data_IF_757491283295
#
_entry.id   IF_757491283295
#
_cell.length_a   1.000
_cell.length_b   1.000
_cell.length_c   1.000
_cell.angle_alpha   90.00
_cell.angle_beta   90.00
_cell.angle_gamma   90.00
#
_symmetry.space_group_name_H-M   'P 1'
#
loop_
_entity.id
_entity.type
_entity.pdbx_description
1 polymer ?
#
# COMPACT_ATOMS: atom_id res chain seq x y z
N UNK A 1 -30.34 -4.49 29.56
CA UNK A 1 -30.61 -3.98 28.70
C UNK A 1 -29.40 -3.08 28.42
N UNK A 2 -27.96 -3.02 29.08
CA UNK A 2 -27.17 -2.18 28.48
C UNK A 2 -25.99 -2.89 27.00
N UNK A 3 -26.18 -4.55 27.28
CA UNK A 3 -25.59 -5.11 26.56
C UNK A 3 -25.43 -5.26 24.82
N UNK A 4 -27.24 -5.21 24.35
CA UNK A 4 -27.48 -5.21 23.27
C UNK A 4 -27.30 -3.89 22.66
N UNK A 5 -27.25 -2.43 23.41
CA UNK A 5 -26.89 -1.38 22.45
C UNK A 5 -25.44 -1.27 22.50
N UNK A 6 -24.53 -1.63 23.22
CA UNK A 6 -23.27 -2.27 22.89
C UNK A 6 -22.73 -2.64 21.58
N UNK A 7 -23.48 -4.21 21.79
CA UNK A 7 -22.77 -5.02 20.69
C UNK A 7 -23.53 -4.66 19.24
N UNK A 8 -24.56 -3.83 19.07
CA UNK A 8 -24.86 -3.18 18.28
C UNK A 8 -23.63 -1.93 17.60
N UNK A 9 -23.57 -1.18 18.47
CA UNK A 9 -22.34 -0.06 18.37
C UNK A 9 -21.59 -0.87 17.53
N UNK A 10 -20.87 -2.39 17.95
CA UNK A 10 -19.54 -2.77 17.39
C UNK A 10 -20.28 -3.19 16.48
N UNK A 11 -20.79 -3.73 15.94
CA UNK A 11 -21.38 -4.25 15.04
C UNK A 11 -21.32 -3.61 13.95
N UNK A 12 -22.09 -2.05 13.75
CA UNK A 12 -21.52 -1.01 12.81
C UNK A 12 -20.32 -0.31 12.59
N UNK A 13 -19.51 0.26 13.72
CA UNK A 13 -18.34 -0.04 13.97
C UNK A 13 -17.55 -0.88 12.84
N UNK A 14 -17.41 -2.16 13.22
CA UNK A 14 -17.14 -3.37 12.50
C UNK A 14 -17.24 -3.18 10.99
N UNK A 15 -18.75 -2.81 10.68
CA UNK A 15 -19.07 -3.35 9.43
C UNK A 15 -18.50 -1.61 8.65
N UNK A 16 -18.89 -0.22 8.85
CA UNK A 16 -18.24 0.70 8.31
C UNK A 16 -16.78 0.46 7.74
N UNK A 17 -15.89 0.84 9.18
CA UNK A 17 -14.46 0.39 8.64
C UNK A 17 -14.27 -0.53 8.21
N UNK A 18 -14.71 -1.96 8.15
CA UNK A 18 -14.32 -2.82 7.01
C UNK A 18 -14.76 -2.33 5.43
N UNK A 19 -16.21 -1.69 5.06
CA UNK A 19 -16.67 -1.58 3.89
C UNK A 19 -15.47 -0.60 3.43
N UNK A 20 -14.60 0.26 4.25
CA UNK A 20 -14.02 1.65 3.78
C UNK A 20 -12.46 0.98 3.24
N UNK A 21 -12.49 -0.40 3.70
CA UNK A 21 -11.36 -0.83 3.34
C UNK A 21 -11.65 -2.06 1.88
N UNK A 22 -12.69 -2.60 2.20
CA UNK A 22 -13.12 -3.25 0.92
C UNK A 22 -12.99 -2.43 -0.23
N UNK A 23 -13.55 -0.81 -0.10
CA UNK A 23 -13.69 -0.15 -1.33
C UNK A 23 -12.34 0.36 -1.53
N UNK A 24 -11.41 0.42 -0.32
CA UNK A 24 -10.07 1.02 -1.07
C UNK A 24 -9.18 -0.13 -1.65
N UNK A 25 -9.44 -2.03 -0.77
CA UNK A 25 -8.89 -2.87 -1.80
C UNK A 25 -9.62 -2.77 -3.14
N UNK A 26 -10.74 -2.80 -3.61
CA UNK A 26 -11.53 -2.91 -4.77
C UNK A 26 -10.60 -1.44 -5.56
N UNK A 27 -10.45 -0.36 -5.63
CA UNK A 27 -9.76 0.61 -5.93
C UNK A 27 -7.99 0.39 -6.59
N UNK A 28 -7.99 -0.09 -5.41
CA UNK A 28 -6.26 -0.55 -5.47
C UNK A 28 -6.15 -1.82 -6.68
N UNK A 29 -6.94 -2.83 -6.03
CA UNK A 29 -6.96 -3.95 -7.35
C UNK A 29 -7.66 -3.27 -8.74
N UNK A 30 -8.28 -2.58 -8.91
CA UNK A 30 -8.83 -2.31 -10.02
C UNK A 30 -7.46 -1.67 -10.94
N UNK A 31 -6.84 -0.13 -10.07
CA UNK A 31 -6.10 0.59 -10.96
C UNK A 31 -4.90 -0.31 -11.50
N UNK A 32 -4.78 -1.17 -10.19
CA UNK A 32 -3.17 -2.30 -10.81
C UNK A 32 -3.54 -3.17 -12.10
N UNK A 33 -4.67 -3.98 -11.50
CA UNK A 33 -5.31 -4.45 -12.99
C UNK A 33 -4.99 -3.68 -14.13
N UNK A 34 -5.72 -2.42 -14.43
CA UNK A 34 -5.48 -1.92 -15.12
C UNK A 34 -4.11 -1.28 -16.00
N UNK A 35 -3.21 -1.13 -14.73
CA UNK A 35 -1.71 -0.99 -15.48
C UNK A 35 -1.23 -2.30 -15.68
N UNK A 36 -1.50 -3.09 -15.41
CA UNK A 36 -1.58 -4.33 -15.71
C UNK A 36 -1.61 -4.87 -17.30
N UNK A 37 -3.10 -4.62 -17.56
CA UNK A 37 -3.48 -4.84 -18.75
C UNK A 37 -3.74 -3.76 -19.96
N UNK A 38 -2.99 -3.11 -19.38
CA UNK A 38 -2.54 -2.08 -20.52
C UNK A 38 -1.64 -1.95 -21.68
N UNK A 39 -2.05 -2.72 -22.78
CA UNK A 39 -1.07 -2.87 -23.98
C UNK A 39 -0.11 -2.35 -23.97
N UNK A 40 -0.35 -0.70 -23.78
CA UNK A 40 0.91 0.31 -23.86
C UNK A 40 2.12 0.15 -22.76
N UNK A 41 1.17 0.02 -21.90
CA UNK A 41 2.58 -0.90 -20.40
C UNK A 41 3.31 -1.46 -21.12
N UNK A 42 2.77 -3.10 -21.29
CA UNK A 42 3.13 -3.92 -21.76
C UNK A 42 4.23 -3.86 -22.87
N UNK A 43 3.79 -3.13 -23.84
CA UNK A 43 4.92 -2.99 -24.70
C UNK A 43 6.40 -2.00 -24.80
N UNK A 44 6.33 -1.60 -23.87
CA UNK A 44 7.08 -0.55 -23.59
C UNK A 44 8.38 -1.53 -22.34
N UNK A 45 7.67 -2.32 -22.09
CA UNK A 45 8.61 -3.46 -21.19
C UNK A 45 8.96 -4.80 -21.89
N UNK A 46 8.53 -4.87 -23.07
CA UNK A 46 9.09 -5.59 -24.12
C UNK A 46 10.21 -4.42 -25.20
N UNK A 47 10.09 -3.63 -25.07
CA UNK A 47 11.33 -3.17 -25.45
C UNK A 47 12.48 -3.30 -24.76
N UNK A 48 13.30 -4.44 -25.35
CA UNK A 48 14.36 -5.06 -24.50
C UNK A 48 15.82 -3.39 -25.30
N UNK A 49 16.10 -3.31 -23.95
CA UNK A 49 16.92 -2.52 -23.75
C UNK A 49 17.83 -3.55 -22.99
N UNK A 50 19.00 -3.61 -24.15
CA UNK A 50 20.17 -4.54 -23.66
C UNK A 50 21.01 -3.95 -22.73
N UNK A 51 20.58 -4.84 -21.06
CA UNK A 51 21.71 -4.60 -20.12
C UNK A 51 21.31 -4.06 -18.67
N UNK A 52 19.66 -3.96 -18.26
CA UNK A 52 19.46 -3.79 -17.76
C UNK A 52 18.13 -3.79 -16.66
N UNK A 53 18.29 -4.48 -15.02
CA UNK A 53 17.12 -5.28 -14.63
C UNK A 53 15.91 -4.00 -14.43
N UNK A 54 15.80 -2.83 -14.53
CA UNK A 54 14.77 -2.11 -14.13
C UNK A 54 13.22 -2.18 -14.76
N UNK A 55 13.26 -3.36 -15.29
CA UNK A 55 11.55 -3.51 -16.18
C UNK A 55 11.17 -4.60 -15.12
N UNK A 56 12.12 -5.39 -13.93
CA UNK A 56 12.00 -6.11 -13.24
C UNK A 56 11.11 -5.81 -11.92
N UNK A 57 11.66 -4.66 -11.54
CA UNK A 57 11.00 -3.85 -10.33
C UNK A 57 9.85 -3.42 -10.20
N UNK A 58 9.38 -3.18 -11.68
CA UNK A 58 8.12 -2.49 -11.90
C UNK A 58 7.32 -3.40 -11.96
N UNK A 59 7.49 -4.41 -12.30
CA UNK A 59 6.64 -6.02 -12.63
C UNK A 59 6.12 -6.38 -11.00
N UNK A 60 7.06 -6.20 -10.60
CA UNK A 60 7.43 -6.75 -9.13
C UNK A 60 6.06 -6.10 -8.27
N UNK A 61 6.15 -4.68 -8.48
CA UNK A 61 5.27 -3.81 -7.76
C UNK A 61 4.21 -4.11 -8.23
N UNK A 62 3.64 -3.92 -8.98
CA UNK A 62 2.28 -4.04 -10.02
C UNK A 62 1.58 -5.25 -9.03
N UNK A 63 2.49 -6.33 -9.04
CA UNK A 63 1.91 -7.70 -8.50
C UNK A 63 1.53 -7.75 -7.11
N UNK A 64 2.57 -7.24 -6.22
CA UNK A 64 2.58 -6.92 -5.06
C UNK A 64 1.19 -6.02 -4.73
N UNK A 65 0.95 -4.91 -5.48
CA UNK A 65 -0.68 -4.36 -5.36
C UNK A 65 -1.82 -4.94 -5.93
N UNK A 66 -1.54 -6.14 -6.39
CA UNK A 66 -2.59 -6.86 -6.88
C UNK A 66 -2.68 -7.50 -6.01
N UNK A 67 -1.97 -8.39 -5.17
CA UNK A 67 -2.13 -9.46 -4.62
C UNK A 67 -2.19 -8.58 -2.85
N UNK A 68 -1.87 -7.22 -2.85
CA UNK A 68 -2.13 -6.57 -1.66
C UNK A 68 -4.12 -5.99 -1.76
N UNK A 69 -4.09 -5.51 -3.13
CA UNK A 69 -5.69 -5.09 -2.78
C UNK A 69 -6.48 -6.30 -2.83
N UNK A 70 -6.26 -7.85 -3.45
CA UNK A 70 -7.02 -8.59 -3.37
C UNK A 70 -7.57 -9.01 -2.51
N UNK A 71 -6.50 -9.00 -1.19
CA UNK A 71 -6.29 -9.51 0.23
C UNK A 71 -7.09 -8.41 0.89
N UNK A 72 -7.52 -7.20 0.65
CA UNK A 72 -7.65 -6.38 1.08
C UNK A 72 -9.00 -6.17 0.91
N UNK A 73 -9.45 -6.50 -0.20
CA UNK A 73 -10.99 -6.58 -0.86
C UNK A 73 -11.55 -7.64 -0.20
N UNK A 74 -10.74 -8.74 -0.13
CA UNK A 74 -11.66 -10.10 0.08
C UNK A 74 -11.77 -10.03 1.85
N UNK A 75 -10.55 -9.51 2.66
CA UNK A 75 -10.99 -9.31 4.42
C UNK A 75 -11.79 -8.24 4.76
N UNK A 76 -11.80 -7.06 3.76
CA UNK A 76 -13.19 -6.20 4.48
C UNK A 76 -14.14 -6.85 3.75
N UNK A 77 -14.32 -7.51 2.62
CA UNK A 77 -15.97 -8.00 2.62
C UNK A 77 -16.09 -9.38 4.00
N UNK A 78 -14.99 -9.90 4.04
CA UNK A 78 -15.60 -10.48 5.46
C UNK A 78 -16.17 -10.26 6.44
N UNK A 79 -15.16 -9.17 7.15
CA UNK A 79 -15.14 -8.03 7.84
C UNK A 79 -16.90 -7.53 8.08
N UNK A 80 -17.61 -6.94 6.68
CA UNK A 80 -18.44 -5.72 6.64
C UNK A 80 -19.22 -6.80 6.29
N UNK A 81 -19.51 -8.01 5.34
CA UNK A 81 -20.85 -8.91 5.10
C UNK A 81 -20.84 -9.64 6.59
N UNK A 82 -20.01 -10.45 6.85
CA UNK A 82 -19.90 -11.13 8.12
C UNK A 82 -20.44 -10.18 9.40
N UNK A 83 -20.37 -9.26 9.78
CA UNK A 83 -21.32 -7.97 10.54
C UNK A 83 -22.71 -7.85 10.22
N UNK A 84 -23.00 -7.45 8.85
CA UNK A 84 -24.34 -7.03 8.83
C UNK A 84 -25.51 -8.74 9.18
N UNK A 85 -24.95 -9.99 8.34
CA UNK A 85 -25.51 -11.04 8.56
C UNK A 85 -25.24 -12.04 9.83
N UNK A 86 -24.48 -11.13 10.68
CA UNK A 86 -24.36 -11.68 11.83
C UNK A 86 -23.97 -13.11 11.87
N UNK A 87 -22.75 -13.42 11.31
CA UNK A 87 -22.72 -15.14 10.87
C UNK A 87 -21.40 -15.13 11.47
N UNK A 88 -21.45 -16.14 12.19
CA UNK A 88 -20.65 -16.76 13.38
C UNK A 88 -19.14 -17.46 12.27
N UNK A 89 -19.27 -17.98 10.76
CA UNK A 89 -18.33 -18.83 10.85
C UNK A 89 -17.81 -17.62 9.46
N UNK A 90 -18.63 -16.46 9.13
CA UNK A 90 -17.75 -15.33 8.17
C UNK A 90 -17.03 -14.55 9.23
N UNK A 91 -17.37 -13.93 10.83
CA UNK A 91 -16.50 -13.66 11.29
C UNK A 91 -15.22 -14.26 11.76
N UNK A 92 -15.58 -15.48 12.44
CA UNK A 92 -14.96 -16.04 12.32
C UNK A 92 -13.70 -16.82 11.16
N UNK A 93 -14.10 -16.79 10.07
CA UNK A 93 -13.10 -17.02 9.15
C UNK A 93 -12.13 -15.18 8.85
N UNK A 94 -13.08 -14.04 9.22
CA UNK A 94 -12.36 -13.20 9.20
C UNK A 94 -11.24 -13.03 10.10
N UNK A 95 -11.86 -13.33 11.60
CA UNK A 95 -10.88 -13.30 12.50
C UNK A 95 -9.58 -14.02 12.28
N UNK A 96 -9.66 -15.64 11.29
CA UNK A 96 -8.46 -16.15 11.00
C UNK A 96 -7.82 -16.21 10.14
N UNK A 97 -8.28 -14.77 9.14
CA UNK A 97 -7.43 -14.25 8.23
C UNK A 97 -7.26 -13.14 8.93
N UNK A 98 -7.37 -12.29 9.89
CA UNK A 98 -6.79 -11.21 10.83
C UNK A 98 -5.37 -11.84 11.33
N UNK A 99 -5.59 -13.01 12.39
CA UNK A 99 -4.32 -13.58 12.59
C UNK A 99 -3.17 -13.84 12.14
N UNK A 100 -3.63 -14.22 10.76
CA UNK A 100 -2.60 -14.74 9.68
C UNK A 100 -1.83 -13.76 9.15
N UNK A 101 -2.82 -12.84 9.09
CA UNK A 101 -2.31 -11.11 8.17
C UNK A 101 -1.83 -10.46 9.31
N UNK A 102 -1.71 -10.51 10.76
CA UNK A 102 -0.82 -9.92 12.27
C UNK A 102 0.54 -11.20 11.63
N UNK A 103 0.68 -11.86 11.60
CA UNK A 103 1.67 -12.95 11.80
C UNK A 103 2.58 -12.62 10.70
N UNK A 104 2.18 -12.34 9.37
CA UNK A 104 2.74 -12.18 8.06
C UNK A 104 3.52 -10.51 8.53
N UNK A 105 2.57 -9.94 9.02
CA UNK A 105 3.43 -8.47 9.30
C UNK A 105 3.88 -8.06 10.38
N UNK A 106 4.23 -8.81 11.07
CA UNK A 106 5.49 -9.32 12.53
C UNK A 106 6.42 -10.26 11.57
N UNK A 107 6.16 -10.96 10.65
CA UNK A 107 7.36 -11.74 10.03
C UNK A 107 7.87 -11.06 8.85
N UNK A 108 7.17 -9.73 8.04
CA UNK A 108 7.81 -9.12 7.15
C UNK A 108 8.52 -7.46 7.97
N UNK A 109 7.93 -7.18 8.90
CA UNK A 109 8.84 -6.58 10.07
C UNK A 109 9.94 -6.87 10.64
N UNK A 110 10.06 -7.85 10.59
CA UNK A 110 11.50 -8.51 11.29
C UNK A 110 12.22 -8.86 10.15
N UNK A 111 11.97 -9.47 8.74
CA UNK A 111 12.41 -9.83 7.47
C UNK A 111 13.49 -8.34 7.36
N UNK A 112 12.42 -6.97 7.06
CA UNK A 112 12.63 -5.70 6.51
C UNK A 112 13.53 -4.71 7.42
N UNK A 113 13.36 -5.16 8.59
CA UNK A 113 14.03 -4.54 9.55
C UNK A 113 16.25 -5.06 9.69
N UNK A 114 16.66 -6.71 9.20
CA UNK A 114 17.32 -7.50 8.80
C UNK A 114 18.10 -7.18 7.58
N UNK A 115 16.88 -6.88 6.97
CA UNK A 115 17.37 -6.48 5.21
C UNK A 115 17.28 -5.07 4.90
N UNK A 116 17.46 -4.09 5.72
CA UNK A 116 16.79 -2.56 5.44
C UNK A 116 17.81 -1.79 4.64
N UNK A 117 19.49 -2.08 4.25
CA UNK A 117 19.95 -1.75 3.42
C UNK A 117 19.57 -2.26 1.53
N UNK A 118 19.04 -3.73 1.87
CA UNK A 118 18.64 -3.65 0.41
C UNK A 118 17.31 -3.88 0.21
N UNK A 119 16.60 -3.31 0.93
CA UNK A 119 15.16 -2.82 0.57
C UNK A 119 15.30 -1.08 0.30
N UNK A 120 16.36 -0.27 0.70
CA UNK A 120 16.83 0.87 0.43
C UNK A 120 17.48 0.60 -1.25
N UNK A 121 17.66 -0.11 -1.34
CA UNK A 121 18.54 -0.32 -2.48
C UNK A 121 17.15 -0.29 -3.48
N UNK A 122 16.33 -1.60 -3.66
CA UNK A 122 15.49 -1.95 -4.45
C UNK A 122 14.40 -0.39 -4.22
N UNK A 123 14.30 0.02 -3.12
CA UNK A 123 13.79 1.16 -3.28
C UNK A 123 14.11 2.52 -4.24
N UNK A 124 15.34 2.69 -4.50
CA UNK A 124 16.03 3.54 -5.00
C UNK A 124 15.86 2.90 -6.68
N UNK A 125 16.17 1.28 -6.87
CA UNK A 125 16.00 1.02 -8.15
C UNK A 125 14.06 1.47 -8.65
N UNK A 126 13.34 1.20 -8.03
CA UNK A 126 12.22 1.33 -8.25
C UNK A 126 11.45 2.73 -8.43
N UNK A 127 12.19 3.89 -7.98
CA UNK A 127 12.10 5.19 -7.87
C UNK A 127 12.95 5.66 -9.28
N UNK A 128 14.29 5.29 -9.66
CA UNK A 128 14.97 5.06 -11.21
C UNK A 128 14.07 4.57 -11.70
N UNK A 129 13.64 3.71 -11.94
CA UNK A 129 12.70 3.34 -12.63
C UNK A 129 11.22 3.99 -13.72
N UNK A 130 10.55 4.55 -12.32
CA UNK A 130 9.70 5.43 -12.64
C UNK A 130 10.10 6.54 -13.32
N UNK A 131 11.24 7.00 -12.52
CA UNK A 131 11.83 8.30 -12.98
C UNK A 131 12.20 8.25 -14.85
N UNK A 132 12.75 7.29 -14.98
CA UNK A 132 12.95 7.10 -16.34
C UNK A 132 11.93 7.08 -17.22
N UNK A 133 10.61 6.27 -17.08
CA UNK A 133 9.44 6.34 -17.31
C UNK A 133 8.80 6.91 -17.61
N UNK A 134 8.81 8.10 -16.90
CA UNK A 134 8.32 9.79 -16.77
C UNK A 134 9.25 10.72 -17.94
N UNK A 135 10.25 10.30 -18.36
CA UNK A 135 10.91 10.67 -19.35
C UNK A 135 10.85 9.77 -20.71
N UNK A 136 10.69 8.51 -20.87
CA UNK A 136 10.68 7.97 -21.90
C UNK A 136 8.98 7.38 -22.39
N UNK A 137 8.55 7.84 -21.45
CA UNK A 137 6.76 7.59 -21.73
C UNK A 137 6.25 8.60 -23.48
N UNK A 138 5.98 7.62 -23.93
CA UNK A 138 5.20 7.72 -25.28
C UNK A 138 3.65 8.04 -25.33
N UNK A 139 3.15 7.88 -24.43
CA UNK A 139 1.88 8.35 -24.19
C UNK A 139 1.30 9.62 -23.15
N UNK A 140 0.67 10.59 -22.97
CA UNK A 140 0.40 11.55 -22.09
C UNK A 140 -0.54 10.49 -21.06
N UNK A 141 -0.80 9.62 -20.49
CA UNK A 141 -1.46 8.79 -19.54
C UNK A 141 -0.42 8.16 -19.25
N UNK A 142 0.67 7.67 -19.29
CA UNK A 142 1.87 6.95 -18.60
C UNK A 142 2.48 7.81 -18.17
N UNK A 143 3.26 8.91 -18.71
CA UNK A 143 3.72 9.76 -18.32
C UNK A 143 3.36 10.60 -16.99
N UNK A 144 1.72 10.79 -17.40
CA UNK A 144 0.64 11.54 -16.38
C UNK A 144 0.67 10.24 -14.58
N UNK A 145 0.82 8.87 -15.09
CA UNK A 145 0.88 7.89 -14.11
C UNK A 145 2.31 8.41 -13.39
N UNK A 146 3.06 7.86 -13.74
CA UNK A 146 4.64 7.96 -13.34
C UNK A 146 4.70 9.47 -12.52
N UNK A 147 4.50 10.31 -13.15
CA UNK A 147 4.59 11.97 -12.26
C UNK A 147 3.42 11.96 -11.11
N UNK A 148 2.63 11.15 -11.41
CA UNK A 148 1.59 11.33 -9.59
C UNK A 148 2.08 10.24 -8.97
N UNK A 149 3.44 9.59 -9.33
CA UNK A 149 4.24 8.53 -8.53
C UNK A 149 5.30 9.24 -7.69
N UNK A 150 5.99 9.87 -9.27
CA UNK A 150 6.93 11.31 -8.74
C UNK A 150 6.59 11.68 -7.83
N UNK A 151 5.46 12.73 -7.75
CA UNK A 151 5.27 13.87 -6.92
C UNK A 151 4.60 13.16 -5.46
N UNK A 152 4.53 12.05 -5.06
CA UNK A 152 4.16 11.34 -4.34
C UNK A 152 5.63 11.65 -3.04
N UNK A 153 6.59 10.66 -4.25
CA UNK A 153 7.99 10.42 -3.21
C UNK A 153 8.37 11.85 -2.87
N UNK A 154 8.27 12.81 -3.91
CA UNK A 154 8.80 14.80 -3.81
C UNK A 154 8.07 15.15 -2.66
N UNK A 155 7.27 14.69 -2.44
CA UNK A 155 6.19 15.89 -1.54
C UNK A 155 6.79 14.94 0.02
N UNK A 156 6.38 13.82 -0.09
CA UNK A 156 6.71 12.94 0.97
C UNK A 156 8.17 13.02 1.94
N UNK A 157 9.14 13.01 0.56
CA UNK A 157 10.81 12.77 1.30
C UNK A 157 11.33 14.26 1.15
N UNK A 158 10.48 15.05 0.72
CA UNK A 158 11.45 16.96 0.12
C UNK A 158 12.27 16.67 -0.33
N UNK A 159 12.10 15.87 -1.42
CA UNK A 159 13.45 16.00 -2.77
C UNK A 159 12.93 15.46 -3.97
N UNK A 160 13.89 16.18 -5.26
CA UNK A 160 13.50 16.64 -6.40
C UNK A 160 14.54 15.38 -7.23
N UNK A 161 14.21 14.52 -7.87
CA UNK A 161 15.17 14.43 -8.97
C UNK A 161 16.53 13.22 -8.45
N UNK A 162 17.37 12.47 -9.80
CA UNK A 162 18.26 11.40 -9.32
C UNK A 162 19.36 11.96 -8.99
N UNK A 163 20.08 12.95 -9.25
CA UNK A 163 21.25 13.76 -9.20
C UNK A 163 20.86 14.81 -8.26
N UNK A 164 22.20 15.51 -7.94
CA UNK A 164 22.49 16.78 -7.31
C UNK A 164 22.98 18.23 -8.59
N UNK A 165 22.63 17.50 -9.18
CA UNK A 165 22.75 18.59 -10.53
C UNK A 165 21.49 18.29 -11.64
N UNK A 166 20.59 19.63 -11.99
CA UNK A 166 19.40 19.69 -12.89
C UNK A 166 19.82 19.38 -14.11
N UNK A 167 20.01 18.36 -14.35
CA UNK A 167 20.09 18.03 -15.91
C UNK A 167 18.54 18.60 -16.40
N UNK A 168 19.00 18.84 -18.18
CA UNK A 168 18.09 19.68 -18.91
C UNK A 168 16.61 19.13 -18.95
N UNK A 169 16.74 18.21 -18.72
CA UNK A 169 15.88 17.27 -19.18
C UNK A 169 15.04 16.96 -17.70
N UNK A 170 15.47 17.30 -16.50
CA UNK A 170 14.70 17.72 -15.15
C UNK A 170 13.80 18.81 -14.91
N UNK A 171 13.68 19.51 -15.91
CA UNK A 171 13.14 20.76 -15.88
C UNK A 171 12.05 20.44 -16.20
N UNK A 172 11.24 19.49 -16.81
CA UNK A 172 10.33 19.10 -17.67
C UNK A 172 9.39 18.57 -16.68
N UNK A 173 9.55 18.44 -15.18
CA UNK A 173 8.67 17.53 -14.23
C UNK A 173 9.13 18.89 -13.31
N UNK A 174 9.76 19.73 -13.01
CA UNK A 174 9.31 21.02 -12.06
C UNK A 174 8.28 21.11 -11.33
N UNK A 175 7.00 20.72 -12.28
CA UNK A 175 5.44 20.72 -11.73
C UNK A 175 5.46 19.62 -10.69
N UNK A 176 6.25 18.74 -10.17
CA UNK A 176 5.92 17.85 -9.74
C UNK A 176 7.05 17.44 -8.30
N UNK A 177 8.00 18.64 -8.36
CA UNK A 177 9.11 19.14 -7.57
C UNK A 177 8.39 19.87 -6.43
N UNK A 178 8.58 20.09 -4.69
CA UNK A 178 8.16 20.93 -4.21
C UNK A 178 8.48 22.58 -4.14
N UNK A 179 7.44 23.80 -4.36
CA UNK A 179 7.82 24.57 -4.99
C UNK A 179 8.92 25.44 -3.88
N UNK A 180 9.03 25.02 -2.41
CA UNK A 180 9.33 25.69 -0.99
C UNK A 180 11.07 24.82 -1.12
N UNK A 181 11.62 24.12 -2.23
CA UNK A 181 12.57 24.23 -1.80
C UNK A 181 14.23 25.15 -2.62
N UNK A 182 14.34 25.82 -2.25
CA UNK A 182 15.23 26.57 -2.87
C UNK A 182 16.79 25.94 -3.96
N UNK A 183 16.75 24.79 -3.15
CA UNK A 183 17.65 24.21 -4.33
C UNK A 183 17.22 22.52 -4.43
N UNK A 184 17.30 21.53 -5.24
CA UNK A 184 16.72 20.64 -5.28
C UNK A 184 17.41 19.68 -4.50
N UNK A 185 17.17 19.12 -3.30
CA UNK A 185 17.98 17.56 -3.16
C UNK A 185 17.81 16.28 -3.63
N UNK A 186 18.72 15.35 -4.33
CA UNK A 186 18.46 14.31 -5.31
C UNK A 186 17.80 13.23 -3.60
N UNK A 187 16.77 12.63 -4.21
CA UNK A 187 15.96 11.63 -3.62
C UNK A 187 16.98 10.33 -3.36
N UNK A 188 17.64 9.68 -3.82
CA UNK A 188 18.53 8.63 -3.39
C UNK A 188 19.06 8.60 -2.21
N UNK A 189 19.64 9.66 -1.47
CA UNK A 189 20.35 9.53 -0.02
C UNK A 189 18.75 10.07 0.67
N UNK A 190 17.99 10.56 0.09
CA UNK A 190 16.87 10.79 1.34
C UNK A 190 15.83 9.15 1.43
N UNK A 191 15.83 8.43 0.27
CA UNK A 191 15.48 7.23 0.52
C UNK A 191 16.13 6.23 1.50
N UNK A 192 17.77 6.95 1.28
CA UNK A 192 18.30 6.03 2.25
C UNK A 192 18.68 6.28 3.69
N UNK A 193 18.08 7.60 4.05
CA UNK A 193 18.17 8.28 5.24
C UNK A 193 17.04 7.46 5.81
N UNK A 194 15.96 7.73 4.67
CA UNK A 194 14.28 6.86 5.62
C UNK A 194 15.20 5.42 5.99
N UNK A 195 15.63 5.05 5.43
CA UNK A 195 15.69 2.98 6.13
C UNK A 195 16.77 2.97 6.91
N UNK A 196 17.98 4.06 7.46
CA UNK A 196 18.89 4.22 7.78
C UNK A 196 18.19 4.77 9.49
N UNK A 197 18.34 6.08 9.04
CA UNK A 197 18.05 7.51 10.05
C UNK A 197 16.55 7.42 10.75
N UNK A 198 15.49 6.94 10.11
CA UNK A 198 14.20 7.25 10.02
C UNK A 198 12.96 6.09 10.18
N UNK A 199 13.89 5.19 10.31
CA UNK A 199 13.26 3.47 10.30
C UNK A 199 11.92 3.39 11.17
N UNK A 200 12.54 4.10 12.69
CA UNK A 200 11.37 4.34 13.29
C UNK A 200 9.65 4.99 13.13
N UNK A 201 9.71 5.72 11.72
CA UNK A 201 8.83 5.87 11.03
C UNK A 201 7.91 5.22 10.46
N UNK A 202 8.69 4.04 10.13
CA UNK A 202 7.80 2.77 9.16
C UNK A 202 7.97 1.90 10.42
N UNK A 203 8.17 1.81 11.08
CA UNK A 203 8.31 0.96 12.45
C UNK A 203 6.94 1.46 12.92
N UNK A 204 6.48 2.73 13.37
CA UNK A 204 5.57 3.34 13.97
C UNK A 204 4.12 3.40 13.35
N UNK A 205 4.04 3.03 11.70
CA UNK A 205 3.36 3.09 10.93
C UNK A 205 2.83 1.43 10.77
N UNK A 206 4.11 0.73 10.99
CA UNK A 206 2.78 -0.87 10.90
C UNK A 206 2.75 -1.19 12.69
N UNK A 207 3.39 -0.29 13.73
CA UNK A 207 2.88 -0.60 15.17
C UNK A 207 1.14 -0.08 14.72
N UNK A 208 0.57 0.87 14.45
CA UNK A 208 -0.49 1.23 13.97
C UNK A 208 -1.57 0.86 13.66
N UNK A 209 -0.89 -0.08 12.29
CA UNK A 209 -1.55 -1.20 11.86
C UNK A 209 -1.86 -2.07 12.78
N UNK A 210 -0.74 -2.69 13.29
CA UNK A 210 -1.09 -3.93 14.39
C UNK A 210 -1.97 -3.75 15.19
N UNK A 211 -2.10 -2.65 16.07
CA UNK A 211 -3.12 -1.89 16.95
C UNK A 211 -4.24 -1.96 16.29
N UNK A 212 -4.56 -1.43 14.98
CA UNK A 212 -5.80 -1.44 14.21
C UNK A 212 -6.73 -3.27 14.00
N UNK A 213 -5.61 -4.21 13.74
CA UNK A 213 -5.87 -5.06 13.20
C UNK A 213 -6.34 -6.21 15.11
N UNK A 214 -5.73 -5.77 16.08
CA UNK A 214 -6.22 -6.09 17.51
C UNK A 214 -7.61 -5.99 18.11
N UNK A 215 -7.60 -4.44 17.14
CA UNK A 215 -8.96 -4.24 18.04
C UNK A 215 -10.25 -4.71 17.12
N UNK A 216 -9.56 -5.23 15.48
CA UNK A 216 -10.57 -5.79 14.78
C UNK A 216 -11.17 -6.82 15.06
N UNK A 217 -9.82 -8.05 15.53
CA UNK A 217 -9.64 -8.79 15.96
C UNK A 217 -10.64 -9.33 17.45
N UNK A 218 -10.88 -8.43 18.77
CA UNK A 218 -11.57 -8.17 19.65
C UNK A 218 -12.86 -7.67 18.94
N UNK A 219 -13.38 -6.85 18.22
CA UNK A 219 -14.67 -6.75 17.99
C UNK A 219 -14.62 -7.90 17.48
N UNK A 220 -14.38 -8.41 16.51
CA UNK A 220 -15.01 -9.72 15.70
C UNK A 220 -15.47 -10.77 16.38
N UNK A 221 -14.80 -11.14 17.58
CA UNK A 221 -14.60 -11.68 19.15
C UNK A 221 -15.86 -11.74 19.58
N UNK A 222 -15.96 -10.60 20.27
CA UNK A 222 -17.10 -9.53 21.07
C UNK A 222 -18.17 -10.20 19.86
N UNK A 223 -18.21 -9.56 18.81
CA UNK A 223 -19.62 -9.79 17.79
C UNK A 223 -19.62 -11.19 17.65
N UNK A 224 -18.90 -12.32 17.55
CA UNK A 224 -19.52 -13.32 17.61
C UNK A 224 -19.78 -14.11 18.67
N UNK A 225 -19.36 -13.79 19.36
CA UNK A 225 -20.06 -14.15 21.31
C UNK A 225 -21.17 -13.96 21.35
N UNK A 226 -21.49 -12.53 20.98
CA UNK A 226 -22.80 -11.98 21.55
C UNK A 226 -23.67 -12.97 20.16
N UNK A 227 -23.42 -13.14 19.10
CA UNK A 227 -24.43 -13.71 18.33
C UNK A 227 -24.98 -14.35 19.21
N UNK A 228 -23.55 -15.70 19.65
CA UNK A 228 -23.78 -17.16 20.19
C UNK A 228 -24.29 -16.87 21.17
N UNK A 229 -24.73 -16.27 21.54
CA UNK A 229 -25.45 -16.39 23.35
C UNK A 229 -26.99 -15.28 23.24
N UNK A 230 -26.94 -14.64 21.68
CA UNK A 230 -28.80 -14.35 21.35
C UNK A 230 -29.73 -15.31 21.69
N UNK A 231 -30.43 -15.60 22.59
CA UNK A 231 -31.54 -16.42 22.62
C UNK A 231 -32.22 -16.06 20.98
N UNK A 232 -32.34 -17.48 19.99
CA UNK A 232 -32.93 -17.48 18.89
C UNK A 232 -34.29 -17.36 19.33
N UNK A 233 -34.72 -16.53 19.12
CA UNK A 233 -36.30 -16.15 18.48
C UNK A 233 -36.78 -17.07 17.26
#
# INVERSE_FOLDING_TARGET
MGVEGCTKCIKYLLFFFNFFFWLAGCVILGVSLWLRHDNKTSSLLELKYEGEEAPRTFYISVYILIAVGAVMMFVGFLGCYGAIQESQCLLGTFFACLVLLFACEVAAGIWGFMNKDKISEEMINFYDSVHDQSLSATTKEQRQTALTVLKVFHETLHCCGKGSFLSLAEMWYKDSCPTDMLIPQSCHPKIRDLFSNKLYLIGFAALVVAIIMIFEMIFSMVLCCGIRNSPVY
#
